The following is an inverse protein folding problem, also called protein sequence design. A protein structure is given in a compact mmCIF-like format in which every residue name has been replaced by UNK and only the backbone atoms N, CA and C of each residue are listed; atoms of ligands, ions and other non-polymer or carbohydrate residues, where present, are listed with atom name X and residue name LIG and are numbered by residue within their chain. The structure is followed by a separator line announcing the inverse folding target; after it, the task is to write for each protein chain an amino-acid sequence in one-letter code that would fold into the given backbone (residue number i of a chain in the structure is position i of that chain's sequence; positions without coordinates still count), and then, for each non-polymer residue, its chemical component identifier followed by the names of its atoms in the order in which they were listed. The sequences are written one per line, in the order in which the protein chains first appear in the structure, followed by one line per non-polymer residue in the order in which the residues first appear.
data_IF_447746651149
#
_entry.id   IF_447746651149
#
_cell.length_a   1.000
_cell.length_b   1.000
_cell.length_c   1.000
_cell.angle_alpha   90.00
_cell.angle_beta   90.00
_cell.angle_gamma   90.00
#
_symmetry.space_group_name_H-M   'P 1'
#
loop_
_entity.id
_entity.type
_entity.pdbx_description
1 polymer ?
#
# COMPACT_ATOMS: atom_id res chain seq x y z
N UNK A 1 0.90 16.84 47.83
CA UNK A 1 1.44 17.55 46.41
C UNK A 1 2.50 16.66 45.55
N UNK A 2 1.95 15.73 45.04
CA UNK A 2 2.33 14.76 44.34
C UNK A 2 1.85 14.63 43.16
N UNK A 3 2.65 14.86 41.98
CA UNK A 3 2.18 14.71 40.88
C UNK A 3 2.16 13.46 39.83
N UNK A 4 1.60 12.88 40.29
CA UNK A 4 1.53 11.11 39.17
C UNK A 4 0.70 11.19 38.04
N UNK A 5 1.37 11.50 36.77
CA UNK A 5 0.97 11.22 35.70
C UNK A 5 1.89 10.35 34.66
N UNK A 6 2.67 9.32 35.01
CA UNK A 6 3.24 8.58 34.15
C UNK A 6 2.09 7.50 33.57
N UNK A 7 1.97 7.98 31.93
CA UNK A 7 1.45 6.93 31.21
C UNK A 7 1.77 5.57 30.96
N UNK A 8 1.27 4.45 31.94
CA UNK A 8 2.14 3.26 31.76
C UNK A 8 1.82 2.41 30.27
N UNK A 9 2.48 2.40 29.88
CA UNK A 9 2.39 1.18 28.65
C UNK A 9 2.32 -0.08 29.17
N UNK A 10 0.99 -0.84 29.21
CA UNK A 10 0.72 -2.24 29.88
C UNK A 10 0.86 -3.33 28.66
N UNK A 11 1.81 -3.83 28.48
CA UNK A 11 2.04 -5.16 27.85
C UNK A 11 1.07 -5.82 28.14
N UNK A 12 0.30 -6.83 27.69
CA UNK A 12 -1.10 -7.86 28.05
C UNK A 12 -0.16 -9.07 27.98
N UNK A 13 0.10 -9.70 29.01
CA UNK A 13 0.98 -10.93 28.56
C UNK A 13 -0.10 -12.18 29.21
N UNK A 14 -0.56 -12.51 28.16
CA UNK A 14 -1.87 -13.30 28.08
C UNK A 14 -1.55 -14.56 26.74
N UNK A 15 -1.41 -15.13 26.44
CA UNK A 15 -0.94 -15.73 25.20
C UNK A 15 -2.19 -16.60 24.35
N UNK A 16 -2.75 -15.06 23.97
CA UNK A 16 -3.30 -15.34 22.45
C UNK A 16 -2.86 -13.81 22.17
N UNK A 17 -1.30 -13.98 20.90
CA UNK A 17 -0.16 -13.29 20.67
C UNK A 17 -0.94 -12.07 19.26
N UNK A 18 -1.91 -11.09 20.07
CA UNK A 18 -1.87 -10.10 19.78
C UNK A 18 -0.98 -9.49 19.52
N UNK A 19 -0.84 -8.67 17.97
CA UNK A 19 0.53 -8.20 17.72
C UNK A 19 0.95 -6.60 18.39
N UNK A 20 1.80 -6.12 17.85
CA UNK A 20 2.30 -4.71 18.92
C UNK A 20 1.26 -3.66 18.63
N UNK A 21 0.11 -2.98 19.13
CA UNK A 21 -1.09 -2.13 19.81
C UNK A 21 -0.88 -0.67 20.17
N UNK A 22 -1.53 0.33 19.51
CA UNK A 22 -1.26 1.26 19.74
C UNK A 22 -2.57 2.07 19.54
N UNK A 23 -2.72 3.23 20.65
CA UNK A 23 -4.01 3.72 20.87
C UNK A 23 -3.96 4.99 20.64
N UNK A 24 -4.81 5.52 19.53
CA UNK A 24 -4.50 7.26 18.41
C UNK A 24 -6.24 7.54 19.74
N UNK A 25 -5.57 8.74 20.68
CA UNK A 25 -6.79 9.34 21.50
C UNK A 25 -7.54 10.44 20.47
N UNK A 26 -8.33 11.33 21.02
CA UNK A 26 -8.50 12.28 20.75
C UNK A 26 -7.78 13.35 20.55
N UNK A 27 -7.81 13.97 19.42
CA UNK A 27 -6.69 15.17 18.86
C UNK A 27 -5.71 14.09 17.48
N UNK A 28 -5.58 12.86 17.42
CA UNK A 28 -5.04 11.82 16.46
C UNK A 28 -3.52 12.12 16.95
N UNK A 29 -2.82 10.74 16.30
CA UNK A 29 -1.59 10.30 16.63
C UNK A 29 -1.20 10.20 14.98
N UNK A 30 0.20 10.37 15.17
CA UNK A 30 0.71 9.72 13.63
C UNK A 30 2.18 9.03 13.98
N UNK A 31 2.34 7.80 13.59
CA UNK A 31 3.46 7.56 13.56
C UNK A 31 4.34 7.09 12.38
N UNK A 32 5.48 7.80 12.04
CA UNK A 32 5.94 7.77 10.84
C UNK A 32 7.42 6.93 11.14
N UNK A 33 7.17 5.55 9.74
CA UNK A 33 8.80 5.01 9.59
C UNK A 33 9.10 6.02 8.18
N UNK A 34 10.24 6.30 8.24
CA UNK A 34 11.53 6.98 7.23
C UNK A 34 12.42 6.44 7.12
N UNK A 35 12.48 5.07 5.80
CA UNK A 35 13.59 4.57 5.28
C UNK A 35 15.02 5.48 4.70
N UNK A 36 16.28 4.55 4.98
CA UNK A 36 17.15 5.40 4.76
C UNK A 36 17.10 5.82 3.57
N UNK A 37 17.76 6.88 2.83
CA UNK A 37 17.86 7.28 1.40
C UNK A 37 18.18 5.86 0.45
N UNK A 38 19.37 4.95 0.78
CA UNK A 38 19.43 3.74 0.15
C UNK A 38 19.05 2.58 0.57
N UNK A 39 17.87 2.78 1.08
CA UNK A 39 17.52 1.49 1.26
C UNK A 39 16.08 1.71 0.93
N UNK A 40 15.43 2.57 0.70
CA UNK A 40 13.93 3.21 -0.17
C UNK A 40 13.80 1.76 -1.02
N UNK A 41 12.79 0.99 -1.00
CA UNK A 41 12.26 0.15 -2.12
C UNK A 41 11.63 0.13 -3.48
N UNK A 42 11.94 -0.24 -4.47
CA UNK A 42 11.02 -0.30 -5.53
C UNK A 42 10.24 -1.60 -5.60
N UNK A 43 9.11 -1.80 -5.43
CA UNK A 43 8.37 -3.10 -5.63
C UNK A 43 7.42 -3.68 -7.11
N UNK A 44 7.26 -4.23 -6.90
CA UNK A 44 6.69 -4.71 -8.37
C UNK A 44 5.17 -5.24 -7.74
N UNK A 45 4.90 -5.72 -6.29
CA UNK A 45 4.23 -6.70 -5.97
C UNK A 45 4.18 -6.10 -4.25
N UNK A 46 3.30 -5.39 -3.23
CA UNK A 46 3.30 -5.47 -1.97
C UNK A 46 1.84 -6.31 -0.97
N UNK A 47 2.37 -5.89 0.35
CA UNK A 47 1.31 -6.86 0.86
C UNK A 47 1.39 -6.13 2.33
N UNK A 48 0.22 -5.46 2.64
CA UNK A 48 -0.75 -4.81 3.60
C UNK A 48 -1.47 -6.08 4.40
N UNK A 49 -1.04 -5.84 5.75
CA UNK A 49 -2.23 -6.28 6.87
C UNK A 49 -2.39 -5.38 8.33
N UNK A 50 -3.26 -5.03 8.56
CA UNK A 50 -3.81 -4.02 9.54
C UNK A 50 -5.04 -4.60 10.22
N UNK A 51 -4.61 -4.83 11.59
CA UNK A 51 -5.84 -4.94 12.68
C UNK A 51 -6.08 -4.14 13.42
N UNK A 52 -7.38 -3.29 13.19
CA UNK A 52 -7.71 -2.13 13.76
C UNK A 52 -9.48 -2.22 14.76
N UNK A 53 -9.65 -0.99 15.58
CA UNK A 53 -10.88 -0.70 15.70
C UNK A 53 -10.94 0.57 15.83
N UNK A 54 -12.42 1.12 15.30
CA UNK A 54 -12.98 2.58 15.21
C UNK A 54 -14.15 2.91 15.40
N UNK A 55 -14.93 3.97 15.54
CA UNK A 55 -15.90 4.39 15.71
C UNK A 55 -15.77 5.70 14.50
N UNK A 56 -14.81 5.84 14.00
CA UNK A 56 -14.81 6.90 12.96
C UNK A 56 -15.28 6.27 11.48
N UNK A 57 -15.67 7.61 10.81
CA UNK A 57 -16.37 7.58 9.89
C UNK A 57 -15.82 7.73 8.66
N UNK A 58 -14.63 8.23 8.35
CA UNK A 58 -13.78 9.23 7.67
C UNK A 58 -12.49 8.91 8.33
N UNK A 59 -11.18 8.50 8.32
CA UNK A 59 -9.88 8.41 8.55
C UNK A 59 -8.94 7.97 7.60
N UNK A 60 -7.73 8.33 7.81
CA UNK A 60 -6.57 7.52 7.15
C UNK A 60 -5.71 6.50 8.17
N UNK A 61 -5.66 4.97 7.99
CA UNK A 61 -5.22 4.09 8.91
C UNK A 61 -3.42 4.02 8.44
N UNK A 62 -3.36 4.04 7.13
CA UNK A 62 -1.73 3.78 6.83
C UNK A 62 -1.36 4.33 5.42
N UNK A 63 -0.32 5.34 5.59
CA UNK A 63 0.01 5.97 4.35
C UNK A 63 1.42 5.58 3.95
N UNK A 64 1.74 4.81 2.07
CA UNK A 64 2.81 4.92 2.36
C UNK A 64 3.03 5.94 0.90
N UNK A 65 4.21 6.82 1.02
CA UNK A 65 4.73 7.39 -0.10
C UNK A 65 6.04 7.04 -0.61
N UNK A 66 6.17 7.41 -2.21
CA UNK A 66 7.44 7.71 -2.34
C UNK A 66 7.98 8.91 -2.19
N UNK A 67 9.60 9.24 -2.49
CA UNK A 67 9.98 10.53 -2.77
C UNK A 67 9.25 11.12 -3.31
N UNK A 68 9.62 12.40 -2.67
CA UNK A 68 9.34 13.87 -3.41
C UNK A 68 9.49 14.11 -4.67
N UNK A 69 8.32 13.95 -5.53
CA UNK A 69 8.34 14.52 -6.95
C UNK A 69 7.95 13.00 -8.03
N UNK A 70 7.47 11.91 -7.73
CA UNK A 70 7.46 10.81 -7.76
C UNK A 70 6.06 10.00 -8.33
N UNK A 71 5.32 10.88 -7.24
CA UNK A 71 3.99 10.44 -7.45
C UNK A 71 2.93 9.20 -6.78
N UNK A 72 3.79 8.34 -6.52
CA UNK A 72 3.30 7.27 -6.60
C UNK A 72 2.87 6.90 -4.85
N UNK A 73 2.25 6.28 -4.21
CA UNK A 73 1.57 6.15 -3.17
C UNK A 73 0.48 4.91 -2.90
N UNK A 74 0.46 4.77 -1.42
CA UNK A 74 -0.67 3.59 -1.55
C UNK A 74 -1.23 4.03 0.02
N UNK A 75 -2.27 4.41 0.11
CA UNK A 75 -3.53 4.91 1.30
C UNK A 75 -4.65 4.11 1.43
N UNK A 76 -4.28 3.31 2.49
CA UNK A 76 -5.38 2.40 3.70
C UNK A 76 -6.05 3.49 4.58
N UNK A 77 -7.77 3.58 4.33
CA UNK A 77 -8.38 4.64 5.18
C UNK A 77 -9.65 4.11 5.04
N UNK A 78 -10.82 4.52 6.00
CA UNK A 78 -12.23 4.55 5.86
C UNK A 78 -12.94 5.41 5.09
N UNK A 79 -13.82 5.09 4.48
CA UNK A 79 -14.62 6.29 4.00
C UNK A 79 -16.17 5.73 3.87
N UNK A 80 -17.20 6.40 4.62
CA UNK A 80 -18.15 6.36 5.03
C UNK A 80 -18.32 5.41 5.92
N UNK A 81 -17.35 4.87 6.58
CA UNK A 81 -17.43 3.86 7.85
C UNK A 81 -17.15 2.29 7.18
N UNK A 82 -16.61 2.59 5.89
CA UNK A 82 -16.07 1.03 5.21
C UNK A 82 -15.09 1.43 4.91
N UNK A 83 -14.06 0.44 4.85
CA UNK A 83 -12.64 0.50 4.30
C UNK A 83 -12.77 0.53 3.18
N UNK A 84 -11.45 1.50 2.26
CA UNK A 84 -11.08 1.38 0.99
C UNK A 84 -9.29 1.31 1.12
N UNK A 85 -8.99 0.64 -0.21
CA UNK A 85 -7.53 1.08 -0.60
C UNK A 85 -7.55 2.08 -1.95
N UNK A 86 -6.68 2.91 -1.91
CA UNK A 86 -6.27 3.92 -2.57
C UNK A 86 -4.82 4.09 -3.28
N UNK A 87 -4.58 3.44 -4.50
CA UNK A 87 -3.16 3.49 -4.47
C UNK A 87 -3.13 3.99 -6.36
N UNK A 88 -1.45 4.74 -6.86
CA UNK A 88 -1.19 5.14 -7.55
C UNK A 88 0.54 4.79 -7.81
N UNK A 89 1.01 3.81 -8.94
CA UNK A 89 2.03 3.47 -9.21
C UNK A 89 2.63 3.70 -10.31
N UNK A 90 2.01 5.12 -11.11
CA UNK A 90 3.11 5.46 -11.95
C UNK A 90 2.37 6.13 -13.44
N UNK A 91 0.57 6.06 -13.38
CA UNK A 91 -0.31 6.47 -14.38
C UNK A 91 -1.66 6.89 -13.17
N UNK A 92 -2.33 6.07 -13.15
CA UNK A 92 -4.04 6.34 -12.33
C UNK A 92 -4.27 6.14 -11.27
N UNK A 93 -4.96 6.86 -10.28
CA UNK A 93 -5.24 6.14 -9.04
C UNK A 93 -5.85 4.76 -9.48
N UNK A 94 -5.58 3.61 -8.53
CA UNK A 94 -6.77 2.36 -8.46
C UNK A 94 -7.38 2.44 -7.07
N UNK A 95 -8.80 1.99 -7.06
CA UNK A 95 -9.64 2.36 -6.17
C UNK A 95 -10.20 0.59 -6.08
N UNK A 96 -10.50 0.38 -4.23
CA UNK A 96 -11.27 -0.96 -4.32
C UNK A 96 -11.41 -0.74 -2.88
N UNK A 97 -12.64 -0.75 -2.97
CA UNK A 97 -13.09 -0.86 -1.57
C UNK A 97 -14.35 -2.24 -1.63
N UNK A 98 -14.53 -2.64 0.42
CA UNK A 98 -15.32 -3.30 0.51
C UNK A 98 -16.61 -2.19 1.00
N UNK A 99 -17.72 -2.80 0.45
CA UNK A 99 -19.13 -2.20 0.50
C UNK A 99 -20.01 -2.74 1.49
N UNK A 100 -19.80 -3.92 1.66
CA UNK A 100 -20.54 -4.88 2.18
C UNK A 100 -20.71 -5.08 3.90
N UNK A 101 -19.56 -4.15 4.63
CA UNK A 101 -19.41 -3.93 5.83
C UNK A 101 -18.80 -2.69 6.59
N UNK A 102 -19.59 -1.98 7.28
CA UNK A 102 -19.29 -1.07 7.68
C UNK A 102 -17.89 -1.61 9.29
N UNK A 103 -17.20 -1.33 9.35
CA UNK A 103 -15.78 -1.28 10.23
C UNK A 103 -16.05 0.04 11.30
N UNK A 104 -16.35 1.05 11.23
CA UNK A 104 -16.72 2.13 12.03
C UNK A 104 -17.60 1.48 12.97
N UNK A 105 -18.20 0.09 14.06
CA UNK A 105 -18.51 -0.19 14.58
C UNK A 105 -17.86 -0.26 16.21
N UNK A 106 -16.70 0.05 16.41
CA UNK A 106 -16.02 0.21 17.24
C UNK A 106 -15.77 -1.69 17.96
N UNK A 107 -16.00 -1.87 16.57
CA UNK A 107 -15.23 -3.85 16.89
C UNK A 107 -14.06 -4.02 16.18
N UNK A 108 -13.11 -5.06 16.30
CA UNK A 108 -11.93 -5.47 15.86
C UNK A 108 -12.04 -6.00 14.66
N UNK A 109 -11.15 -5.25 13.41
CA UNK A 109 -11.54 -6.06 12.27
C UNK A 109 -10.21 -6.07 11.62
N UNK A 110 -9.77 -6.92 11.07
CA UNK A 110 -8.59 -7.19 10.13
C UNK A 110 -8.97 -6.90 8.49
N UNK A 111 -7.66 -6.19 8.13
CA UNK A 111 -8.03 -5.66 6.56
C UNK A 111 -6.37 -6.28 6.19
N UNK A 112 -6.68 -6.96 4.53
CA UNK A 112 -5.31 -7.88 4.00
C UNK A 112 -5.34 -7.10 2.61
N UNK A 113 -4.76 -6.52 2.55
CA UNK A 113 -4.59 -5.52 1.42
C UNK A 113 -3.26 -6.65 0.66
N UNK A 114 -3.46 -6.66 -1.03
CA UNK A 114 -2.39 -7.11 -1.82
C UNK A 114 -2.23 -6.41 -2.95
N UNK A 115 -1.08 -6.02 -3.45
CA UNK A 115 -1.07 -5.33 -5.29
C UNK A 115 0.46 -6.39 -5.78
N UNK A 116 -0.38 -6.18 -6.94
CA UNK A 116 1.22 -6.77 -8.39
C UNK A 116 0.53 -6.14 -9.16
N UNK A 117 1.59 -5.20 -9.81
CA UNK A 117 1.35 -3.97 -10.81
C UNK A 117 0.04 -3.37 -10.22
N UNK A 118 -0.63 -3.05 -11.26
CA UNK A 118 -2.39 -2.90 -11.22
C UNK A 118 -3.02 -3.68 -10.55
N UNK A 119 -2.96 -4.75 -10.54
CA UNK A 119 -3.76 -5.65 -9.78
C UNK A 119 -3.39 -5.68 -8.84
N UNK A 120 -5.02 -5.78 -7.62
CA UNK A 120 -5.40 -5.47 -6.30
C UNK A 120 -6.03 -6.42 -5.64
N UNK A 121 -5.82 -7.12 -4.76
CA UNK A 121 -6.66 -7.98 -3.50
C UNK A 121 -7.36 -7.04 -2.47
N UNK A 122 -8.40 -7.31 -1.80
CA UNK A 122 -8.81 -6.78 -0.73
C UNK A 122 -9.52 -7.70 0.27
N UNK A 123 -9.24 -7.64 1.44
CA UNK A 123 -10.26 -8.49 2.31
C UNK A 123 -10.29 -8.17 3.47
N UNK A 124 -11.41 -7.97 3.90
CA UNK A 124 -11.77 -7.34 5.39
C UNK A 124 -12.32 -8.78 6.56
N UNK A 125 -11.91 -9.11 7.22
CA UNK A 125 -12.34 -10.08 8.15
C UNK A 125 -11.97 -11.65 7.46
N UNK A 126 -12.66 -12.50 7.49
CA UNK A 126 -13.66 -13.73 6.28
C UNK A 126 -14.44 -13.30 5.42
N UNK A 127 -14.33 -12.33 5.02
CA UNK A 127 -15.28 -11.69 3.99
C UNK A 127 -14.63 -12.56 2.42
N UNK A 128 -15.22 -12.84 1.52
CA UNK A 128 -14.86 -12.98 0.21
C UNK A 128 -13.86 -12.09 0.13
N UNK A 129 -12.83 -12.87 -0.95
CA UNK A 129 -11.72 -11.96 -1.12
C UNK A 129 -12.35 -10.50 -2.76
N UNK A 130 -12.27 -9.43 -2.53
CA UNK A 130 -12.60 -8.97 -3.19
C UNK A 130 -11.59 -8.46 -3.97
N UNK A 131 -11.66 -8.51 -6.00
CA UNK A 131 -10.59 -8.32 -6.56
C UNK A 131 -10.52 -7.00 -7.82
N UNK A 132 -9.52 -6.59 -8.01
CA UNK A 132 -9.58 -5.46 -9.34
C UNK A 132 -8.30 -5.45 -9.62
N UNK A 133 -8.79 -5.96 -11.17
CA UNK A 133 -7.91 -5.90 -11.89
C UNK A 133 -8.02 -4.95 -13.27
N UNK A 134 -7.71 -3.34 -13.18
CA UNK A 134 -8.09 -2.40 -14.14
C UNK A 134 -7.44 -2.58 -15.80
N UNK A 135 -8.34 -2.32 -16.60
CA UNK A 135 -8.07 -2.32 -17.94
C UNK A 135 -6.96 -1.56 -18.21
N UNK A 136 -5.68 -2.28 -18.89
CA UNK A 136 -5.00 -1.03 -18.78
C UNK A 136 -3.77 -1.83 -19.05
N UNK A 137 -2.29 -1.20 -20.51
CA UNK A 137 -1.19 -2.00 -20.04
C UNK A 137 -0.12 -0.82 -19.21
N UNK A 138 -0.50 -1.31 -18.41
CA UNK A 138 0.68 -0.30 -16.99
C UNK A 138 1.58 -0.30 -16.87
N UNK A 139 2.41 -1.62 -17.41
CA UNK A 139 3.85 -1.51 -17.59
C UNK A 139 4.49 -1.02 -18.67
N UNK A 140 3.67 -0.90 -20.40
CA UNK A 140 4.08 -0.20 -21.35
C UNK A 140 3.80 0.93 -21.01
N UNK A 141 2.96 1.69 -20.57
CA UNK A 141 3.10 2.83 -20.31
C UNK A 141 4.29 3.68 -19.15
N UNK A 142 4.60 2.92 -18.33
CA UNK A 142 5.55 3.49 -17.71
C UNK A 142 7.09 3.07 -18.19
N UNK A 143 7.01 2.04 -18.95
CA UNK A 143 8.18 2.15 -20.14
C UNK A 143 8.09 3.77 -20.88
N UNK A 144 7.15 3.79 -21.65
CA UNK A 144 6.86 5.36 -21.89
C UNK A 144 7.55 6.27 -21.40
N UNK A 145 6.72 6.65 -20.06
CA UNK A 145 7.31 7.76 -19.15
C UNK A 145 8.46 7.83 -18.67
N UNK A 146 8.87 6.32 -18.21
CA UNK A 146 10.50 6.37 -17.78
C UNK A 146 11.48 6.99 -19.15
N UNK A 147 10.90 6.37 -20.13
CA UNK A 147 11.78 6.72 -21.88
C UNK A 147 11.90 8.59 -21.57
N UNK A 148 10.69 9.33 -21.43
CA UNK A 148 10.66 10.75 -21.26
C UNK A 148 11.51 11.17 -20.28
N UNK A 149 12.09 10.40 -19.02
CA UNK A 149 12.53 11.20 -17.94
C UNK A 149 14.27 10.87 -17.69
N UNK A 150 14.63 10.61 -18.88
CA UNK A 150 16.31 10.02 -19.33
C UNK A 150 16.55 10.89 -20.08
N UNK A 151 17.76 11.86 -19.75
CA UNK A 151 18.20 13.08 -20.87
C UNK A 151 18.79 12.37 -21.66
N UNK A 152 18.97 13.17 -23.20
CA UNK A 152 19.25 11.96 -24.03
C UNK A 152 20.44 12.14 -24.45
N UNK A 153 21.64 12.37 -23.13
CA UNK A 153 22.99 11.68 -23.19
C UNK A 153 23.63 10.47 -22.48
N UNK A 154 22.32 9.75 -22.50
CA UNK A 154 22.53 8.59 -22.09
C UNK A 154 21.39 6.87 -22.95
N UNK A 155 20.58 7.83 -23.93
CA UNK A 155 19.88 7.07 -24.81
C UNK A 155 19.90 6.03 -25.59
N UNK A 156 21.29 5.85 -26.27
CA UNK A 156 22.01 4.44 -26.76
C UNK A 156 22.05 3.46 -25.74
N UNK A 157 22.46 3.98 -24.40
CA UNK A 157 22.89 2.91 -23.27
C UNK A 157 21.68 1.75 -22.84
N UNK A 158 20.33 2.86 -23.01
CA UNK A 158 19.00 2.29 -22.03
C UNK A 158 18.09 1.76 -23.10
N UNK A 159 18.36 1.81 -24.52
CA UNK A 159 17.42 1.19 -25.82
C UNK A 159 18.42 -0.17 -26.01
N UNK A 160 19.96 -0.06 -25.86
CA UNK A 160 20.52 -1.47 -25.88
C UNK A 160 20.15 -2.53 -24.78
N UNK A 161 20.12 -1.69 -23.16
CA UNK A 161 19.76 -2.81 -22.62
C UNK A 161 18.11 -3.21 -22.42
N UNK A 162 17.30 -2.41 -22.57
CA UNK A 162 15.94 -2.52 -23.26
C UNK A 162 15.58 -3.85 -24.12
N UNK A 163 16.33 -3.88 -25.44
CA UNK A 163 16.30 -4.74 -26.18
C UNK A 163 17.10 -6.13 -25.91
N UNK A 164 17.91 -5.84 -24.81
CA UNK A 164 18.87 -7.31 -23.87
C UNK A 164 17.38 -8.05 -23.19
N UNK A 165 16.60 -7.38 -22.32
CA UNK A 165 15.99 -7.68 -21.84
C UNK A 165 14.81 -8.42 -22.41
N UNK A 166 14.05 -7.59 -23.26
CA UNK A 166 13.32 -8.30 -24.14
C UNK A 166 13.48 -9.51 -24.92
N UNK A 167 14.59 -10.44 -25.05
CA UNK A 167 15.00 -11.40 -25.95
C UNK A 167 14.91 -12.54 -25.14
N UNK A 168 14.82 -12.11 -23.78
CA UNK A 168 15.03 -13.42 -22.79
C UNK A 168 13.96 -14.42 -22.10
N UNK A 169 12.80 -13.81 -22.88
CA UNK A 169 11.56 -14.00 -22.97
C UNK A 169 11.29 -14.80 -24.16
N UNK A 170 11.58 -15.84 -24.58
CA UNK A 170 10.75 -16.42 -25.83
C UNK A 170 11.15 -17.77 -25.39
N UNK A 171 10.36 -19.17 -24.86
CA UNK A 171 10.68 -20.27 -25.08
C UNK A 171 10.06 -20.89 -26.46
N UNK A 172 10.94 -21.13 -26.73
CA UNK A 172 10.63 -22.29 -28.55
C UNK A 172 9.40 -22.21 -29.03
N UNK A 173 9.24 -21.24 -30.43
CA UNK A 173 8.55 -22.26 -31.49
C UNK A 173 9.84 -23.29 -32.19
N UNK A 174 9.48 -24.24 -31.94
CA UNK A 174 10.07 -25.18 -33.39
C UNK A 174 9.19 -26.09 -34.30
N UNK A 175 8.79 -26.00 -35.16
CA UNK A 175 8.70 -26.30 -36.34
C UNK A 175 7.49 -27.49 -35.97
#
# INVERSE_FOLDING_TARGET
MDDGRGSCVRKSEEADETGTTYIFGRGGALITYTWPPNDRPSTRADRLAVGFSSQLKEAVLVRVESAKGLGDYLELHIERGRVGVIFNVGTDDIIIEESGVMVSDGKYHVVRFTRSGGNATLQVDNLPILERFPSGNFDNERLAIARQRIPYRLGRVVDEWLLDKGKETSPNARL
#
